data_IF_814832885037
#
_entry.id   IF_814832885037
#
_cell.length_a   1.000
_cell.length_b   1.000
_cell.length_c   1.000
_cell.angle_alpha   90.00
_cell.angle_beta   90.00
_cell.angle_gamma   90.00
#
_symmetry.space_group_name_H-M   'P 1'
#
loop_
_entity.id
_entity.type
_entity.pdbx_description
1 polymer ?
#
# COMPACT_ATOMS: atom_id res chain seq x y z
N UNK A 1 -14.65 49.51 -2.40
CA UNK A 1 -14.98 49.09 -1.81
C UNK A 1 -15.57 47.88 -1.71
N UNK A 2 -17.09 47.73 -3.09
CA UNK A 2 -16.89 46.11 -3.80
C UNK A 2 -15.86 46.07 -4.38
N UNK A 3 -14.96 46.14 -4.99
CA UNK A 3 -13.82 45.33 -5.84
C UNK A 3 -13.05 44.52 -4.48
N UNK A 4 -12.68 45.19 -3.40
CA UNK A 4 -12.19 44.73 -2.43
C UNK A 4 -12.81 43.65 -1.56
N UNK A 5 -14.07 43.87 -1.32
CA UNK A 5 -15.14 42.38 -0.89
C UNK A 5 -14.87 41.59 -1.94
N UNK A 6 -15.50 41.72 -3.02
CA UNK A 6 -14.85 41.02 -4.36
C UNK A 6 -13.66 40.17 -4.43
N UNK A 7 -12.54 40.48 -4.05
CA UNK A 7 -11.85 39.88 -4.10
C UNK A 7 -11.48 39.10 -2.47
N UNK A 8 -11.83 39.90 -1.42
CA UNK A 8 -12.00 38.87 0.21
C UNK A 8 -12.89 37.60 -0.15
N UNK A 9 -14.07 37.85 -0.94
CA UNK A 9 -15.17 36.48 -1.37
C UNK A 9 -14.28 35.95 -1.99
N UNK A 10 -13.12 35.95 -3.22
CA UNK A 10 -13.38 35.22 -3.98
C UNK A 10 -11.54 34.46 -3.39
N UNK A 11 -11.03 34.69 -2.36
CA UNK A 11 -9.99 34.70 -1.61
C UNK A 11 -10.77 33.54 -0.59
N UNK A 12 -11.81 33.83 0.14
CA UNK A 12 -11.82 33.21 1.11
C UNK A 12 -12.81 31.41 0.62
N UNK A 13 -13.48 31.78 -0.70
CA UNK A 13 -13.56 30.65 -1.37
C UNK A 13 -12.46 29.92 -1.96
N UNK A 14 -11.14 30.14 -2.52
CA UNK A 14 -9.83 29.40 -2.49
C UNK A 14 -8.98 29.25 -1.43
N UNK A 15 -9.10 29.77 -0.28
CA UNK A 15 -8.73 28.92 1.07
C UNK A 15 -9.74 27.66 1.30
N UNK A 16 -11.03 28.06 1.59
CA UNK A 16 -11.74 27.11 2.09
C UNK A 16 -11.66 25.85 0.77
N UNK A 17 -12.00 26.28 -0.13
CA UNK A 17 -11.01 24.59 -1.30
C UNK A 17 -10.01 24.36 -0.88
N UNK A 18 -9.02 25.45 -0.20
CA UNK A 18 -7.93 24.77 0.06
C UNK A 18 -7.44 23.74 1.25
N UNK A 19 -8.68 24.03 2.41
CA UNK A 19 -8.88 23.60 3.67
C UNK A 19 -9.46 22.75 3.39
N UNK A 20 -10.56 22.55 2.97
CA UNK A 20 -10.88 20.97 2.43
C UNK A 20 -10.25 20.04 1.71
N UNK A 21 -8.92 20.79 0.73
CA UNK A 21 -8.45 19.78 -0.03
C UNK A 21 -7.26 19.20 0.50
N UNK A 22 -6.38 19.92 1.51
CA UNK A 22 -5.73 19.37 2.84
C UNK A 22 -6.13 18.73 3.94
N UNK A 23 -7.11 19.10 4.51
CA UNK A 23 -8.17 18.30 5.21
C UNK A 23 -8.48 16.81 4.87
N UNK A 24 -9.19 16.56 3.42
CA UNK A 24 -9.26 15.36 2.87
C UNK A 24 -8.01 14.48 2.40
N UNK A 25 -6.68 15.09 1.65
CA UNK A 25 -5.75 14.40 2.26
C UNK A 25 -5.16 13.84 3.00
N UNK A 26 -5.47 14.73 4.19
CA UNK A 26 -4.84 14.22 5.80
C UNK A 26 -5.41 13.04 5.91
N UNK A 27 -7.07 13.25 5.89
CA UNK A 27 -7.70 11.68 6.27
C UNK A 27 -7.46 10.54 5.33
N UNK A 28 -7.40 10.74 4.19
CA UNK A 28 -7.00 9.62 2.90
C UNK A 28 -5.34 9.42 3.48
N UNK A 29 -4.38 9.97 3.68
CA UNK A 29 -2.38 9.15 4.29
C UNK A 29 -2.79 8.74 5.48
N UNK A 30 -3.77 8.95 6.89
CA UNK A 30 -4.27 8.71 7.69
C UNK A 30 -4.65 7.22 7.86
N UNK A 31 -5.50 7.51 7.03
CA UNK A 31 -6.95 6.16 6.73
C UNK A 31 -5.57 5.32 6.30
N UNK A 32 -4.96 5.47 4.93
CA UNK A 32 -3.89 4.66 4.25
C UNK A 32 -2.92 3.90 4.88
N UNK A 33 -2.29 5.21 5.65
CA UNK A 33 -0.94 4.68 6.18
C UNK A 33 -1.81 3.61 7.32
N UNK A 34 -2.75 3.65 8.09
CA UNK A 34 -3.12 3.13 9.13
C UNK A 34 -3.49 1.57 8.45
N UNK A 35 -4.40 1.52 7.61
CA UNK A 35 -4.54 -0.05 6.81
C UNK A 35 -3.00 -0.68 6.32
N UNK A 36 -2.07 0.42 5.84
CA UNK A 36 -0.60 -0.44 5.63
C UNK A 36 -0.24 -0.64 6.95
N UNK A 37 0.08 -0.47 7.77
CA UNK A 37 0.33 -0.71 9.17
C UNK A 37 -0.43 -2.37 9.57
N UNK A 38 -1.95 -2.23 9.17
CA UNK A 38 -2.17 -3.40 9.48
C UNK A 38 -2.05 -4.47 8.41
N UNK A 39 -1.72 -3.87 7.19
CA UNK A 39 -1.01 -5.26 6.38
C UNK A 39 0.42 -5.37 6.77
N UNK A 40 1.05 -4.91 7.76
CA UNK A 40 2.47 -5.40 8.77
C UNK A 40 2.12 -6.35 9.09
N UNK A 41 0.59 -6.68 9.82
CA UNK A 41 0.40 -8.21 10.75
C UNK A 41 0.55 -9.71 9.94
N UNK A 42 -0.13 -9.59 8.80
CA UNK A 42 0.38 -10.97 7.90
C UNK A 42 2.13 -11.03 7.83
N UNK A 43 2.48 -10.08 7.67
CA UNK A 43 4.11 -10.19 7.14
C UNK A 43 5.04 -10.90 8.30
N UNK A 44 4.42 -10.49 9.28
CA UNK A 44 4.95 -11.78 10.41
C UNK A 44 5.32 -12.88 10.10
N UNK A 45 4.10 -13.88 9.75
CA UNK A 45 3.97 -14.84 9.56
C UNK A 45 4.96 -15.48 8.37
N UNK A 46 4.65 -14.59 7.50
CA UNK A 46 5.30 -14.45 6.11
C UNK A 46 7.08 -14.67 6.23
N UNK A 47 7.41 -13.66 6.87
CA UNK A 47 8.77 -13.67 7.00
C UNK A 47 9.06 -14.28 7.67
N UNK A 48 8.66 -15.41 8.50
CA UNK A 48 9.18 -16.98 8.81
C UNK A 48 9.37 -17.96 7.57
N UNK A 49 8.87 -18.02 6.95
CA UNK A 49 8.39 -19.04 5.66
C UNK A 49 9.26 -18.31 4.10
N UNK A 50 9.45 -16.98 4.12
CA UNK A 50 9.90 -16.79 2.62
C UNK A 50 11.72 -15.77 3.16
N UNK A 51 12.41 -16.64 3.16
CA UNK A 51 13.60 -16.14 3.95
C UNK A 51 14.24 -15.11 2.76
N UNK A 52 13.80 -15.29 1.64
CA UNK A 52 14.45 -14.46 0.68
C UNK A 52 13.71 -13.04 1.11
N UNK A 53 12.45 -12.76 0.85
CA UNK A 53 11.86 -11.52 1.59
C UNK A 53 11.93 -10.81 2.94
N UNK A 54 12.37 -11.91 4.01
CA UNK A 54 12.84 -11.54 5.06
C UNK A 54 14.17 -11.12 5.24
N UNK A 55 15.29 -10.98 4.00
CA UNK A 55 16.55 -10.84 4.25
C UNK A 55 16.50 -9.68 3.45
N UNK A 56 15.74 -9.36 2.13
CA UNK A 56 15.35 -8.41 2.22
C UNK A 56 15.31 -6.99 3.31
N UNK A 57 13.57 -7.44 3.71
CA UNK A 57 13.31 -7.01 4.65
C UNK A 57 13.89 -6.35 5.56
N UNK A 58 15.11 -7.49 6.51
CA UNK A 58 15.85 -7.07 7.25
C UNK A 58 16.87 -5.93 7.06
N UNK A 59 17.66 -6.41 5.90
CA UNK A 59 18.61 -4.99 5.12
C UNK A 59 17.59 -3.28 5.01
N UNK A 60 16.89 -3.28 4.35
CA UNK A 60 15.94 -2.42 3.99
C UNK A 60 15.16 -1.55 5.23
N UNK A 61 15.21 -2.31 6.60
CA UNK A 61 14.85 -1.79 7.87
C UNK A 61 15.97 -1.35 8.46
N UNK A 62 17.86 -1.41 7.94
CA UNK A 62 18.43 -1.24 8.81
C UNK A 62 19.24 -2.07 9.36
N UNK A 63 18.74 -3.36 9.16
CA UNK A 63 19.85 -4.64 9.51
C UNK A 63 20.57 -5.15 8.65
N UNK A 64 21.52 -6.12 9.13
CA UNK A 64 22.30 -6.87 8.08
C UNK A 64 21.53 -8.05 6.93
N UNK A 65 21.97 -8.17 5.98
CA UNK A 65 21.00 -9.32 5.33
C UNK A 65 21.08 -10.84 5.58
N UNK A 66 21.82 -10.98 6.91
CA UNK A 66 22.56 -12.45 7.47
C UNK A 66 21.85 -11.93 8.90
N UNK A 67 20.81 -10.85 9.31
CA UNK A 67 20.83 -10.98 10.84
C UNK A 67 19.02 -12.14 11.01
N UNK A 68 19.86 -12.52 11.84
CA UNK A 68 18.75 -13.86 12.05
C UNK A 68 17.83 -12.87 13.32
N UNK A 69 17.87 -11.45 13.08
CA UNK A 69 16.90 -11.16 14.10
C UNK A 69 15.32 -11.72 13.65
N UNK A 70 14.98 -11.66 14.78
CA UNK A 70 13.01 -12.81 14.65
C UNK A 70 12.77 -11.63 13.75
N UNK A 71 11.51 -12.52 13.30
CA UNK A 71 10.75 -11.57 11.67
C UNK A 71 9.67 -10.20 12.17
N UNK A 72 9.18 -10.64 14.21
CA UNK A 72 8.55 -9.68 14.54
C UNK A 72 9.16 -8.42 14.93
N UNK A 73 10.35 -8.88 15.37
CA UNK A 73 11.54 -7.58 15.38
C UNK A 73 11.55 -6.80 14.68
N UNK A 74 11.93 -6.87 13.39
CA UNK A 74 11.47 -6.15 12.06
C UNK A 74 10.32 -5.61 11.90
N UNK A 75 9.21 -6.45 11.52
CA UNK A 75 8.13 -5.90 11.22
C UNK A 75 7.63 -4.39 12.73
N UNK A 76 8.28 -4.82 13.66
CA UNK A 76 8.11 -3.13 14.43
C UNK A 76 9.34 -2.46 14.73
N UNK A 77 10.37 -2.57 13.93
CA UNK A 77 11.68 -1.67 12.93
C UNK A 77 10.75 0.07 12.80
N UNK A 78 11.01 1.14 13.05
CA UNK A 78 10.39 2.44 12.81
C UNK A 78 10.45 2.14 11.16
N UNK A 79 12.04 1.96 10.55
CA UNK A 79 11.71 1.91 9.18
C UNK A 79 10.73 0.80 8.35
N UNK A 80 10.28 -0.41 9.16
CA UNK A 80 9.13 -1.20 8.74
C UNK A 80 7.92 -0.26 8.57
N UNK A 81 8.10 0.02 9.46
CA UNK A 81 6.23 0.45 9.59
C UNK A 81 5.97 1.87 8.79
N UNK A 82 7.14 2.44 8.78
CA UNK A 82 7.17 3.78 7.49
C UNK A 82 6.58 3.06 6.41
N UNK A 83 7.92 2.11 5.87
CA UNK A 83 7.19 1.07 4.52
C UNK A 83 5.86 0.76 4.22
N UNK A 84 5.26 -0.16 5.36
CA UNK A 84 4.50 -0.47 5.72
C UNK A 84 3.38 0.27 5.53
N UNK A 85 3.12 1.83 5.80
CA UNK A 85 2.28 3.04 6.08
C UNK A 85 2.83 3.54 4.51
N UNK A 86 3.74 3.48 4.08
CA UNK A 86 3.99 3.94 2.47
C UNK A 86 3.28 2.24 1.83
N UNK A 87 3.56 1.50 2.10
CA UNK A 87 2.68 0.42 1.19
C UNK A 87 0.99 0.27 1.10
N UNK A 88 0.56 1.24 2.18
CA UNK A 88 -0.65 1.58 2.69
C UNK A 88 -1.05 2.49 1.67
N UNK A 89 -0.30 3.78 1.70
CA UNK A 89 -0.60 4.77 1.09
C UNK A 89 -0.52 4.72 -0.69
N UNK A 90 0.26 4.03 -0.95
CA UNK A 90 0.76 3.57 -2.30
C UNK A 90 -0.79 2.84 -3.06
N UNK A 91 -1.24 1.65 -2.21
CA UNK A 91 -2.36 0.82 -2.22
C UNK A 91 -3.51 1.59 -2.29
N UNK A 92 -3.76 2.37 -1.13
CA UNK A 92 -5.21 3.10 -0.96
C UNK A 92 -5.47 4.16 -2.52
N UNK A 93 -3.51 5.00 -2.91
CA UNK A 93 -3.65 5.72 -4.24
C UNK A 93 -4.65 4.83 -5.26
N UNK A 94 -3.46 3.50 -5.95
CA UNK A 94 -4.30 2.87 -6.75
C UNK A 94 -5.41 2.60 -6.79
N UNK A 95 -6.17 2.33 -5.51
CA UNK A 95 -7.57 1.91 -5.07
C UNK A 95 -8.35 3.00 -5.32
N UNK A 96 -7.86 4.49 -5.23
CA UNK A 96 -9.30 5.45 -5.36
C UNK A 96 -8.89 5.57 -7.35
N UNK A 97 -7.29 6.14 -7.60
CA UNK A 97 -7.43 5.81 -8.97
C UNK A 97 -8.39 4.89 -9.81
N UNK A 98 -8.15 3.51 -9.45
CA UNK A 98 -8.91 2.57 -10.23
C UNK A 98 -10.16 2.68 -10.01
N UNK A 99 -10.72 3.14 -9.00
CA UNK A 99 -12.00 2.75 -8.16
C UNK A 99 -13.12 3.95 -8.98
N UNK A 100 -12.72 4.97 -9.03
CA UNK A 100 -13.62 6.44 -9.78
C UNK A 100 -13.43 5.75 -10.71
N UNK A 101 -13.21 5.56 -11.69
CA UNK A 101 -13.28 5.21 -13.18
C UNK A 101 -14.52 3.76 -13.34
N UNK A 102 -14.52 2.87 -12.07
CA UNK A 102 -15.07 1.48 -12.52
C UNK A 102 -15.77 2.20 -12.09
N UNK A 103 -16.39 3.03 -10.83
CA UNK A 103 -17.49 3.11 -10.52
C UNK A 103 -18.40 4.27 -11.33
N UNK A 104 -17.52 4.86 -12.49
CA UNK A 104 -18.45 6.24 -13.04
C UNK A 104 -18.95 4.86 -14.23
N UNK A 105 -18.20 3.97 -14.57
CA UNK A 105 -18.01 3.55 -15.60
C UNK A 105 -19.82 2.20 -15.08
N UNK A 106 -20.17 1.99 -14.41
CA UNK A 106 -21.72 1.05 -14.22
C UNK A 106 -21.03 -0.25 -13.68
N UNK A 107 -20.04 -0.86 -13.44
CA UNK A 107 -18.99 -1.44 -13.36
C UNK A 107 -19.03 -2.30 -11.77
N UNK A 108 -19.76 -1.45 -11.35
CA UNK A 108 -19.92 -1.57 -10.00
C UNK A 108 -21.69 -2.31 -9.47
N UNK A 109 -22.35 -2.04 -10.70
CA UNK A 109 -23.80 -2.51 -10.37
C UNK A 109 -23.62 -4.04 -10.01
N UNK A 110 -25.33 -4.34 -9.74
CA UNK A 110 -25.78 -5.73 -9.32
C UNK A 110 -25.53 -7.20 -10.53
N UNK A 111 -24.72 -6.72 -11.48
CA UNK A 111 -24.80 -8.10 -12.75
C UNK A 111 -23.71 -8.25 -12.34
N UNK A 112 -22.61 -7.50 -11.83
CA UNK A 112 -20.76 -7.66 -12.41
C UNK A 112 -20.81 -8.38 -10.35
N UNK A 113 -21.35 -7.47 -9.44
CA UNK A 113 -20.82 -7.53 -8.15
C UNK A 113 -19.82 -6.88 -7.92
N UNK A 114 -19.36 -6.82 -6.14
CA UNK A 114 -18.38 -6.25 -6.08
C UNK A 114 -16.60 -6.66 -6.81
N UNK A 115 -17.17 -7.30 -8.05
CA UNK A 115 -15.69 -8.27 -8.29
C UNK A 115 -14.55 -7.71 -9.09
N UNK A 116 -14.97 -6.46 -9.49
CA UNK A 116 -13.66 -6.16 -10.36
C UNK A 116 -12.90 -4.87 -9.35
N UNK A 117 -13.77 -5.02 -8.24
CA UNK A 117 -13.10 -3.59 -7.04
C UNK A 117 -12.51 -5.12 -6.24
N UNK A 118 -12.91 -6.06 -6.30
CA UNK A 118 -12.89 -7.24 -4.94
C UNK A 118 -11.22 -8.15 -5.70
N UNK A 119 -10.95 -7.96 -7.07
CA UNK A 119 -10.35 -9.15 -7.61
C UNK A 119 -9.16 -8.08 -8.34
N UNK A 120 -9.66 -7.22 -9.08
CA UNK A 120 -8.99 -6.42 -10.07
C UNK A 120 -8.06 -4.92 -9.64
N UNK A 121 -8.45 -4.46 -8.99
CA UNK A 121 -7.07 -3.55 -7.69
C UNK A 121 -6.64 -4.32 -7.42
N UNK A 122 -6.60 -5.62 -6.40
CA UNK A 122 -5.58 -5.93 -6.10
C UNK A 122 -4.85 -6.92 -7.05
N UNK A 123 -5.25 -7.44 -8.03
CA UNK A 123 -4.46 -8.23 -9.00
C UNK A 123 -3.59 -7.13 -9.54
N UNK A 124 -4.20 -5.68 -9.94
CA UNK A 124 -3.58 -4.81 -10.60
C UNK A 124 -2.04 -4.07 -10.08
N UNK A 125 -2.33 -3.86 -8.54
CA UNK A 125 -1.49 -3.58 -7.41
C UNK A 125 -0.18 -4.76 -7.13
N UNK A 126 -0.72 -5.90 -7.11
CA UNK A 126 -0.10 -6.70 -7.28
C UNK A 126 0.75 -7.08 -7.88
N UNK A 127 0.30 -6.82 -9.51
CA UNK A 127 1.15 -7.38 -10.96
C UNK A 127 1.93 -6.01 -10.65
N UNK A 128 1.96 -4.59 -10.28
CA UNK A 128 3.14 -3.62 -10.36
C UNK A 128 4.10 -3.86 -8.90
N UNK A 129 3.84 -3.92 -8.08
CA UNK A 129 4.14 -4.11 -6.73
C UNK A 129 5.74 -5.06 -6.81
N UNK A 130 4.72 -6.48 -7.18
CA UNK A 130 5.99 -7.37 -7.29
C UNK A 130 6.91 -7.09 -8.08
N UNK A 131 7.08 -6.90 -9.24
CA UNK A 131 8.13 -6.30 -10.39
C UNK A 131 9.15 -5.04 -9.30
N UNK A 132 8.44 -4.31 -8.95
CA UNK A 132 9.09 -3.37 -8.34
C UNK A 132 9.84 -3.95 -7.05
N UNK A 133 9.38 -4.78 -6.51
CA UNK A 133 10.03 -5.24 -4.87
C UNK A 133 11.35 -6.19 -5.27
N UNK A 134 10.99 -7.14 -6.37
CA UNK A 134 11.64 -8.12 -7.29
C UNK A 134 12.47 -7.50 -7.73
N UNK A 135 12.81 -6.03 -8.71
CA UNK A 135 13.93 -5.54 -9.34
C UNK A 135 14.80 -4.90 -7.81
N UNK A 136 14.13 -4.21 -6.93
CA UNK A 136 14.99 -3.58 -5.86
C UNK A 136 15.60 -5.02 -5.13
N UNK A 137 15.34 -5.92 -4.62
CA UNK A 137 15.84 -6.94 -4.31
C UNK A 137 16.96 -7.40 -5.14
N UNK A 138 16.93 -7.62 -6.63
CA UNK A 138 17.95 -8.30 -6.79
C UNK A 138 19.15 -7.06 -7.23
N UNK A 139 18.42 -6.09 -7.42
CA UNK A 139 19.89 -4.69 -6.77
C UNK A 139 20.42 -4.39 -5.84
N UNK A 140 19.94 -5.62 -4.97
CA UNK A 140 20.30 -5.13 -3.26
C UNK A 140 21.35 -6.31 -3.18
N UNK A 141 21.79 -5.73 -1.63
CA UNK A 141 23.25 -6.59 -1.13
C UNK A 141 22.31 -7.86 -0.54
N UNK A 142 21.01 -7.52 -0.55
CA UNK A 142 20.21 -8.92 0.17
C UNK A 142 20.40 -10.27 -1.05
N UNK A 143 20.81 -9.93 -2.22
CA UNK A 143 20.83 -10.89 -2.97
C UNK A 143 22.07 -11.80 -2.73
N UNK A 144 22.16 -12.73 -3.44
CA UNK A 144 23.30 -13.55 -3.17
C UNK A 144 23.58 -14.43 -4.04
N UNK A 145 24.10 -15.32 -4.61
CA UNK A 145 24.43 -16.45 -5.36
C UNK A 145 23.56 -17.83 -5.37
N UNK A 146 23.32 -18.28 -3.99
CA UNK A 146 22.51 -18.64 -3.37
C UNK A 146 20.75 -18.78 -3.82
N UNK A 147 20.62 -17.34 -3.83
CA UNK A 147 19.16 -16.62 -3.95
C UNK A 147 18.71 -17.09 -5.68
N UNK A 148 17.86 -18.07 -5.89
CA UNK A 148 17.41 -18.48 -6.41
C UNK A 148 16.06 -17.20 -7.40
N UNK A 149 16.42 -17.10 -8.48
CA UNK A 149 15.76 -16.41 -9.38
C UNK A 149 13.78 -16.49 -9.06
N UNK A 150 13.64 -17.64 -9.81
CA UNK A 150 12.02 -18.09 -9.70
C UNK A 150 12.14 -17.97 -8.13
N UNK A 151 12.60 -18.29 -6.84
CA UNK A 151 12.05 -18.52 -6.14
C UNK A 151 11.55 -17.13 -5.22
N UNK A 152 12.71 -16.32 -5.71
CA UNK A 152 12.65 -15.19 -4.66
C UNK A 152 11.08 -14.31 -5.16
N UNK A 153 10.99 -14.80 -6.94
CA UNK A 153 10.33 -14.01 -7.61
C UNK A 153 8.54 -13.99 -7.09
N UNK A 154 8.74 -15.74 -6.88
CA UNK A 154 7.55 -16.04 -6.45
C UNK A 154 7.03 -15.93 -4.29
N UNK A 155 8.57 -15.66 -3.95
CA UNK A 155 8.12 -15.27 -2.54
C UNK A 155 7.54 -14.02 -2.45
N UNK A 156 7.90 -12.61 -3.29
CA UNK A 156 7.12 -11.90 -3.53
C UNK A 156 6.01 -11.74 -3.80
N UNK A 157 5.67 -12.21 -4.80
CA UNK A 157 4.14 -12.24 -5.41
C UNK A 157 3.65 -13.07 -4.00
N UNK A 158 3.94 -14.09 -3.08
CA UNK A 158 3.11 -14.60 -2.05
C UNK A 158 3.08 -13.34 -1.15
N UNK A 159 4.09 -12.87 -0.44
CA UNK A 159 4.15 -11.98 0.10
C UNK A 159 3.41 -10.41 0.41
N UNK A 160 3.49 -10.09 -1.28
CA UNK A 160 2.70 -8.80 -1.40
C UNK A 160 1.14 -9.18 -1.37
N UNK A 161 0.72 -10.67 -2.30
CA UNK A 161 -0.47 -11.07 -3.14
C UNK A 161 -1.33 -11.56 -0.80
N UNK A 162 -0.67 -12.03 -0.35
CA UNK A 162 -0.91 -11.72 1.15
C UNK A 162 -1.53 -10.34 1.65
N UNK A 163 -0.38 -9.96 2.11
CA UNK A 163 -0.84 -8.21 2.61
C UNK A 163 -1.81 -7.50 1.87
N UNK A 164 -1.55 -7.78 0.56
CA UNK A 164 -2.50 -6.88 0.15
C UNK A 164 -4.27 -7.39 0.18
N UNK A 165 -3.99 -8.91 0.50
CA UNK A 165 -5.25 -9.18 0.28
C UNK A 165 -6.25 -9.19 2.18
N UNK A 166 -5.22 -8.69 2.48
CA UNK A 166 -5.93 -8.38 4.08
C UNK A 166 -5.82 -7.03 3.68
N UNK A 167 -4.92 -5.92 3.23
CA UNK A 167 -5.67 -4.70 2.98
C UNK A 167 -6.79 -4.31 2.48
N UNK A 168 -7.02 -4.69 1.09
CA UNK A 168 -8.38 -5.14 0.76
C UNK A 168 -9.19 -5.34 1.43
N UNK A 169 -9.53 -6.12 2.71
CA UNK A 169 -10.48 -6.47 3.56
C UNK A 169 -11.21 -5.48 4.38
N UNK A 170 -10.73 -4.58 4.29
CA UNK A 170 -10.75 -3.29 5.07
C UNK A 170 -11.67 -2.42 4.44
N UNK A 171 -11.55 -1.49 3.40
CA UNK A 171 -12.05 -0.93 2.84
C UNK A 171 -13.36 -1.95 2.29
N UNK A 172 -13.79 -3.18 2.27
CA UNK A 172 -14.66 -4.07 1.76
C UNK A 172 -15.47 -3.81 2.99
N UNK A 173 -15.59 -3.91 4.03
CA UNK A 173 -16.28 -3.56 5.58
C UNK A 173 -16.83 -2.29 5.37
N UNK A 174 -16.27 -1.67 5.25
CA UNK A 174 -16.87 -0.35 5.32
C UNK A 174 -18.09 0.39 4.26
N UNK A 175 -17.85 -0.46 2.18
CA UNK A 175 -18.72 -0.01 2.09
C UNK A 175 -20.24 -1.22 2.28
N UNK A 176 -19.73 -2.10 2.73
CA UNK A 176 -21.54 -2.86 3.12
C UNK A 176 -21.37 -2.66 4.53
N UNK A 177 -21.24 -1.67 5.56
CA UNK A 177 -22.16 -1.08 6.89
C UNK A 177 -22.57 0.13 6.32
#
# INVERSE_FOLDING_TARGET
>A
MQLVEGIGAVLAIFLYLLLLAVLGLGIFFGLAATVGLVGAVPSIPLMYVLPDVRRFLALATGGGPDDETPPWRVAIRPRYLLLSMAGGVAYGTVFLLLFIPVRELGLVDVTVGPVPVWLGIPVAFVGFAVPVAYVAHRNSRAWTEATDARSALLQWLAFVSAVVAVESTVPFLAIWL
#
